data_IF_908026954683
#
_entry.id   IF_908026954683
#
_cell.length_a   1.000
_cell.length_b   1.000
_cell.length_c   1.000
_cell.angle_alpha   90.00
_cell.angle_beta   90.00
_cell.angle_gamma   90.00
#
_symmetry.space_group_name_H-M   'P 1'
#
loop_
_entity.id
_entity.type
_entity.pdbx_description
1 polymer ?
#
# COMPACT_ATOMS: atom_id res chain seq x y z
N UNK A 1 3.29 27.58 -17.25
CA UNK A 1 3.52 26.98 -16.65
C UNK A 1 3.32 25.85 -16.23
N UNK A 2 2.81 24.97 -15.99
CA UNK A 2 3.24 23.74 -15.29
C UNK A 2 2.82 22.61 -15.61
N UNK A 3 2.38 23.09 -16.95
CA UNK A 3 1.79 21.88 -17.56
C UNK A 3 2.71 21.46 -17.62
N UNK A 4 3.93 21.38 -16.92
CA UNK A 4 4.41 19.77 -17.17
C UNK A 4 4.37 19.21 -15.61
N UNK A 5 3.48 19.64 -14.73
CA UNK A 5 3.13 19.08 -13.97
C UNK A 5 2.28 17.73 -13.79
N UNK A 6 2.71 16.80 -13.06
CA UNK A 6 1.88 15.53 -13.57
C UNK A 6 0.22 15.80 -12.29
N UNK A 7 -0.55 15.32 -13.15
CA UNK A 7 -2.13 15.70 -13.02
C UNK A 7 -2.12 14.95 -10.86
N UNK A 8 -2.88 16.11 -10.37
CA UNK A 8 -2.92 15.70 -9.38
C UNK A 8 -3.72 14.76 -8.76
N UNK A 9 -3.29 13.49 -7.79
CA UNK A 9 -3.86 12.83 -7.41
C UNK A 9 -4.55 12.84 -6.15
N UNK A 10 -5.34 12.57 -5.37
CA UNK A 10 -6.10 12.64 -4.07
C UNK A 10 -5.00 11.16 -3.07
N UNK A 11 -5.35 12.18 -1.77
CA UNK A 11 -4.09 11.13 -1.11
C UNK A 11 -5.06 9.23 -1.28
N UNK A 12 -6.27 9.40 -1.18
CA UNK A 12 -6.79 7.97 -1.22
C UNK A 12 -6.56 7.50 -2.70
N UNK A 13 -6.55 8.33 -3.77
CA UNK A 13 -5.84 7.45 -5.15
C UNK A 13 -4.16 7.26 -4.90
N UNK A 14 -3.69 7.88 -4.37
CA UNK A 14 -2.28 7.38 -4.24
C UNK A 14 -2.14 6.53 -2.87
N UNK A 15 -3.03 6.13 -1.90
CA UNK A 15 -2.86 5.26 -1.02
C UNK A 15 -3.28 3.70 -1.74
N UNK A 16 -4.09 4.15 -3.17
CA UNK A 16 -4.76 2.80 -3.69
C UNK A 16 -3.66 2.59 -4.11
N UNK A 17 -3.11 3.24 -5.34
CA UNK A 17 -1.70 2.92 -6.34
C UNK A 17 -0.81 2.67 -5.28
N UNK A 18 -0.03 2.61 -4.01
CA UNK A 18 0.83 1.69 -3.17
C UNK A 18 0.20 0.30 -3.26
N UNK A 19 -1.10 0.14 -3.08
CA UNK A 19 -1.66 -1.18 -3.17
C UNK A 19 -1.84 -1.83 -4.58
N UNK A 20 -1.52 -1.59 -5.16
CA UNK A 20 -1.47 -1.74 -7.09
C UNK A 20 -2.80 -1.62 -7.18
N UNK A 21 -4.05 -0.86 -6.92
CA UNK A 21 -5.08 -1.01 -6.85
C UNK A 21 -5.57 0.30 -8.07
N UNK A 22 -6.67 0.18 -8.63
CA UNK A 22 -7.17 1.25 -8.86
C UNK A 22 -7.98 2.14 -8.45
N UNK A 23 -8.32 3.34 -8.79
CA UNK A 23 -9.45 4.07 -8.42
C UNK A 23 -10.50 3.39 -7.73
N UNK A 24 -11.21 2.61 -8.60
CA UNK A 24 -12.90 2.18 -8.55
C UNK A 24 -12.50 0.99 -7.23
N UNK A 25 -11.71 1.03 -6.95
CA UNK A 25 -11.09 -0.76 -6.09
C UNK A 25 -12.32 -0.77 -4.80
N UNK A 26 -13.20 -1.75 -4.77
CA UNK A 26 -14.05 -1.83 -3.39
C UNK A 26 -13.56 -2.13 -2.44
N UNK A 27 -14.11 -1.58 -1.08
CA UNK A 27 -13.74 -1.81 0.15
C UNK A 27 -12.91 -3.33 0.43
N UNK A 28 -13.64 -4.70 -0.31
CA UNK A 28 -13.25 -5.53 -0.07
C UNK A 28 -12.04 -6.28 -1.11
N UNK A 29 -11.94 -5.75 -2.42
CA UNK A 29 -10.39 -5.55 -2.82
C UNK A 29 -9.41 -4.72 -2.25
N UNK A 30 -9.35 -3.97 -1.19
CA UNK A 30 -8.83 -3.47 -0.16
C UNK A 30 -8.23 -4.12 0.67
N UNK A 31 -9.30 -4.83 0.97
CA UNK A 31 -9.02 -5.85 2.20
C UNK A 31 -8.06 -7.05 1.93
N UNK A 32 -8.44 -7.55 0.94
CA UNK A 32 -7.53 -8.76 0.18
C UNK A 32 -6.40 -8.39 0.03
N UNK A 33 -6.28 -7.64 -0.89
CA UNK A 33 -5.06 -6.96 -1.33
C UNK A 33 -3.56 -6.73 -0.63
N UNK A 34 -4.28 -5.71 0.49
CA UNK A 34 -3.73 -5.62 2.37
C UNK A 34 -3.62 -6.67 2.88
N UNK A 35 -4.31 -7.70 2.65
CA UNK A 35 -3.85 -8.74 3.69
C UNK A 35 -3.03 -9.76 2.24
N UNK A 36 -3.02 -10.08 1.54
CA UNK A 36 -1.75 -10.72 0.45
C UNK A 36 -0.64 -9.86 0.70
N UNK A 37 -0.63 -8.72 0.74
CA UNK A 37 0.43 -8.12 0.72
C UNK A 37 1.15 -8.02 1.57
N UNK A 38 0.21 -8.12 3.17
CA UNK A 38 1.23 -7.95 4.26
C UNK A 38 1.94 -9.39 4.46
N UNK A 39 1.24 -10.76 3.59
CA UNK A 39 1.78 -11.39 3.63
C UNK A 39 2.80 -11.85 3.09
N UNK A 40 2.94 -11.60 1.91
CA UNK A 40 3.99 -11.30 0.89
C UNK A 40 5.07 -10.60 1.47
N UNK A 41 5.00 -9.40 2.17
CA UNK A 41 6.25 -8.49 2.81
C UNK A 41 6.44 -8.96 4.20
N UNK A 42 5.66 -10.01 5.02
CA UNK A 42 6.24 -9.86 6.11
C UNK A 42 7.80 -10.32 6.52
N UNK A 43 8.17 -9.19 7.90
CA UNK A 43 9.58 -9.65 8.14
C UNK A 43 10.04 -11.04 8.66
N UNK A 44 9.01 -11.89 9.02
CA UNK A 44 9.44 -13.09 9.25
C UNK A 44 9.67 -14.50 7.79
N UNK A 45 9.07 -13.67 6.90
CA UNK A 45 8.91 -14.88 5.39
C UNK A 45 10.41 -14.70 4.90
N UNK A 46 10.73 -13.59 4.94
CA UNK A 46 12.80 -13.14 4.49
C UNK A 46 13.38 -13.09 5.60
N UNK A 47 13.31 -13.82 6.57
CA UNK A 47 14.30 -13.81 7.54
C UNK A 47 15.34 -14.74 7.17
N UNK A 48 15.26 -15.63 6.53
CA UNK A 48 16.17 -16.45 5.71
C UNK A 48 17.17 -15.48 4.94
N UNK A 49 16.63 -14.71 4.30
CA UNK A 49 17.60 -14.45 2.97
C UNK A 49 18.39 -13.14 3.50
N UNK A 50 18.43 -12.76 5.03
CA UNK A 50 19.44 -11.84 5.43
C UNK A 50 18.59 -10.80 5.78
N UNK A 51 19.26 -10.11 6.13
CA UNK A 51 19.50 -8.50 7.30
C UNK A 51 18.72 -7.46 5.95
N UNK A 52 19.13 -7.52 5.22
CA UNK A 52 18.99 -6.26 3.89
C UNK A 52 17.24 -6.88 3.37
N UNK A 53 16.84 -7.90 3.13
CA UNK A 53 16.14 -8.56 2.54
C UNK A 53 14.55 -8.05 3.70
N UNK A 54 14.84 -8.38 4.72
CA UNK A 54 14.04 -7.67 6.50
C UNK A 54 13.86 -6.85 6.09
N UNK A 55 14.88 -5.69 5.97
CA UNK A 55 15.22 -4.27 5.97
C UNK A 55 13.86 -3.47 5.23
N UNK A 56 14.14 -4.19 3.65
CA UNK A 56 13.34 -3.78 2.79
C UNK A 56 11.76 -4.25 2.99
N UNK A 57 11.62 -5.66 3.81
CA UNK A 57 10.31 -6.09 3.85
C UNK A 57 9.45 -5.17 5.03
N UNK A 58 10.54 -4.86 5.95
CA UNK A 58 9.30 -3.45 6.92
C UNK A 58 9.46 -2.89 6.24
N UNK A 59 10.08 -1.96 5.09
CA UNK A 59 9.61 -0.59 4.60
C UNK A 59 8.65 -0.58 4.11
N UNK A 60 8.61 -1.99 2.98
CA UNK A 60 7.62 -2.15 2.65
C UNK A 60 6.35 -2.21 2.87
N UNK A 61 6.32 -2.90 4.25
CA UNK A 61 5.11 -3.31 5.35
C UNK A 61 4.69 -1.90 5.77
N UNK A 62 5.02 -0.95 6.44
CA UNK A 62 5.17 0.38 6.67
C UNK A 62 4.62 1.37 5.56
N UNK A 63 4.80 1.37 4.29
CA UNK A 63 4.16 1.96 3.07
C UNK A 63 2.96 1.35 3.05
N UNK A 64 2.47 0.02 2.74
CA UNK A 64 1.26 -0.97 3.27
C UNK A 64 0.48 0.07 4.02
N UNK A 65 0.79 -0.34 5.51
CA UNK A 65 -0.07 -0.05 6.55
C UNK A 65 -0.20 1.63 6.73
N UNK A 66 0.03 2.03 6.02
CA UNK A 66 0.05 3.84 5.98
C UNK A 66 -0.80 3.92 4.77
N UNK A 67 -0.80 3.41 3.59
CA UNK A 67 -1.79 3.55 2.65
C UNK A 67 -3.29 2.84 2.83
N UNK A 68 -2.97 1.61 4.15
CA UNK A 68 -4.70 0.90 4.12
C UNK A 68 -4.99 1.95 5.52
N UNK A 69 -4.21 2.53 6.24
CA UNK A 69 -4.65 3.25 7.35
C UNK A 69 -5.61 4.84 6.77
N UNK A 70 -5.02 5.24 5.99
CA UNK A 70 -5.70 6.24 4.82
C UNK A 70 -6.91 6.17 4.10
N UNK A 71 -7.11 4.59 3.55
CA UNK A 71 -7.97 4.27 2.96
C UNK A 71 -9.10 4.32 3.95
N UNK A 72 -8.64 3.50 5.00
CA UNK A 72 -9.85 3.16 6.53
C UNK A 72 -10.38 4.95 6.87
N UNK A 73 -9.26 5.52 7.04
CA UNK A 73 -10.33 6.89 7.52
C UNK A 73 -10.67 7.91 6.49
N UNK A 74 -10.76 7.60 5.39
CA UNK A 74 -11.10 8.32 3.90
C UNK A 74 -12.45 7.18 3.89
N UNK A 75 -12.72 6.40 4.76
CA UNK A 75 -14.80 5.33 4.13
C UNK A 75 -14.02 4.72 3.05
N UNK A 76 -12.59 4.37 2.56
CA UNK A 76 -13.16 3.41 1.90
C UNK A 76 -13.04 2.49 1.93
N UNK A 77 -12.99 1.57 3.13
CA UNK A 77 -12.61 0.47 4.29
C UNK A 77 -13.47 0.50 5.06
N UNK A 78 -14.51 -0.48 5.26
CA UNK A 78 -15.43 -0.65 6.02
C UNK A 78 -15.58 -1.53 6.85
#
# INVERSE_FOLDING_TARGET
ARRDAPPRTTPVEDALAVLGLPPDATSADIKSTWRKLSLENHPDRVTHLGGEFRALAEERMRGINEAYTRLKESGRVE
#
